data_IF_119249699705
#
_entry.id   IF_119249699705
#
_cell.length_a   1.000
_cell.length_b   1.000
_cell.length_c   1.000
_cell.angle_alpha   90.00
_cell.angle_beta   90.00
_cell.angle_gamma   90.00
#
_symmetry.space_group_name_H-M   'P 1'
#
loop_
_entity.id
_entity.type
_entity.pdbx_description
1 polymer ?
#
# COMPACT_ATOMS: atom_id res chain seq x y z
N UNK A 1 14.82 -52.59 45.17
CA UNK A 1 15.84 -51.82 45.41
C UNK A 1 15.77 -51.02 44.02
N UNK A 2 15.35 -49.88 43.32
CA UNK A 2 15.99 -48.71 43.68
C UNK A 2 16.95 -48.62 42.31
N UNK A 3 16.47 -47.49 41.27
CA UNK A 3 16.43 -46.37 41.57
C UNK A 3 15.96 -46.06 39.99
N UNK A 4 14.76 -45.13 39.72
CA UNK A 4 14.25 -44.52 38.46
C UNK A 4 15.15 -43.14 38.64
N UNK A 5 15.33 -43.11 37.26
CA UNK A 5 16.15 -41.35 36.96
C UNK A 5 15.22 -40.93 36.08
N UNK A 6 13.92 -39.99 36.50
CA UNK A 6 13.04 -39.09 35.72
C UNK A 6 14.56 -37.98 35.09
N UNK A 7 14.05 -37.61 33.85
CA UNK A 7 14.76 -36.87 33.06
C UNK A 7 13.43 -35.68 33.18
N UNK A 8 13.68 -34.66 34.35
CA UNK A 8 12.99 -33.53 34.32
C UNK A 8 13.26 -33.04 32.74
N UNK A 9 11.76 -33.16 32.23
CA UNK A 9 11.67 -31.91 31.03
C UNK A 9 11.55 -30.25 31.85
N UNK A 10 12.62 -29.74 31.40
CA UNK A 10 12.43 -27.88 31.95
C UNK A 10 11.84 -27.36 31.13
N UNK A 11 10.01 -27.42 31.17
CA UNK A 11 9.61 -26.53 30.31
C UNK A 11 9.43 -24.90 31.41
N UNK A 12 10.50 -24.29 30.17
CA UNK A 12 10.95 -23.22 30.29
C UNK A 12 9.90 -22.30 29.86
N UNK A 13 8.54 -22.13 30.47
CA UNK A 13 7.66 -21.05 30.57
C UNK A 13 8.32 -19.39 30.76
N UNK A 14 8.45 -18.66 29.49
CA UNK A 14 8.41 -17.65 29.83
C UNK A 14 8.46 -16.35 30.83
N UNK A 15 9.31 -16.16 32.07
CA UNK A 15 8.55 -15.19 32.73
C UNK A 15 7.87 -14.30 32.48
N UNK A 16 6.37 -14.17 32.95
CA UNK A 16 5.54 -12.91 32.60
C UNK A 16 6.17 -11.67 33.49
N UNK A 17 7.16 -11.29 34.00
CA UNK A 17 7.54 -10.31 34.59
C UNK A 17 8.74 -9.34 33.57
N UNK A 18 9.47 -9.97 32.65
CA UNK A 18 10.31 -9.56 31.27
C UNK A 18 9.16 -9.13 30.55
N UNK A 19 9.00 -8.28 30.57
CA UNK A 19 8.39 -7.23 30.04
C UNK A 19 9.40 -6.49 29.09
N UNK A 20 10.11 -7.15 27.97
CA UNK A 20 11.21 -6.57 26.76
C UNK A 20 9.68 -4.79 26.64
N UNK A 21 10.58 -3.94 27.18
CA UNK A 21 10.02 -2.43 26.82
C UNK A 21 9.50 -2.70 25.35
N UNK A 22 8.19 -2.62 25.58
CA UNK A 22 7.46 -2.65 24.33
C UNK A 22 8.52 -1.79 22.86
N UNK A 23 9.01 -2.46 21.91
CA UNK A 23 10.00 -1.67 21.21
C UNK A 23 9.29 -0.73 20.80
N UNK A 24 9.01 0.41 21.74
CA UNK A 24 8.31 1.74 21.26
C UNK A 24 8.82 1.96 19.42
N UNK A 25 7.80 2.26 18.68
CA UNK A 25 8.19 2.53 17.45
C UNK A 25 9.64 3.73 18.23
N UNK A 26 10.64 3.52 18.49
CA UNK A 26 11.65 4.03 19.07
C UNK A 26 12.20 5.07 18.09
N UNK A 27 12.48 6.04 18.02
CA UNK A 27 13.23 7.68 17.59
C UNK A 27 14.19 6.81 16.92
N UNK A 28 14.98 5.62 17.40
CA UNK A 28 16.23 4.52 17.20
C UNK A 28 16.04 4.40 15.81
N UNK A 29 14.79 3.61 15.34
CA UNK A 29 14.44 2.48 14.54
C UNK A 29 13.49 2.44 13.37
N UNK A 30 13.06 3.90 13.10
CA UNK A 30 12.24 4.23 11.64
C UNK A 30 13.25 4.63 10.89
N UNK A 31 13.61 3.69 10.07
CA UNK A 31 14.76 4.13 8.72
C UNK A 31 14.08 5.28 7.78
N UNK A 32 12.44 5.25 7.56
CA UNK A 32 11.74 6.05 6.94
C UNK A 32 11.84 7.71 7.15
N UNK A 33 12.19 7.68 9.01
CA UNK A 33 11.91 9.22 10.02
C UNK A 33 13.36 9.38 9.25
N UNK A 34 15.01 8.82 9.39
CA UNK A 34 15.95 8.78 9.33
C UNK A 34 16.48 9.37 7.61
N UNK A 35 15.63 9.02 6.60
CA UNK A 35 15.67 9.16 5.50
C UNK A 35 15.08 10.44 4.79
N UNK A 36 13.77 10.67 5.51
CA UNK A 36 13.17 12.02 5.41
C UNK A 36 13.88 12.89 6.20
N UNK A 37 14.30 12.80 7.63
CA UNK A 37 15.13 13.64 8.19
C UNK A 37 16.51 13.78 7.46
N UNK A 38 17.25 13.53 6.69
CA UNK A 38 18.20 14.12 5.81
C UNK A 38 17.85 14.93 4.94
N UNK A 39 16.92 14.78 4.52
CA UNK A 39 15.87 15.58 3.49
C UNK A 39 15.53 17.42 4.39
N UNK A 40 15.52 17.42 5.33
CA UNK A 40 14.95 18.81 5.99
C UNK A 40 15.87 19.39 5.31
N UNK A 41 15.09 21.14 5.29
CA UNK A 41 15.67 22.32 4.82
C UNK A 41 16.29 22.24 3.43
N UNK A 42 16.02 21.11 2.41
CA UNK A 42 16.46 21.35 0.93
C UNK A 42 15.17 21.56 0.25
N UNK A 43 14.43 21.24 0.46
CA UNK A 43 13.13 21.41 -0.26
C UNK A 43 12.10 20.45 0.35
N UNK A 44 11.23 21.08 0.18
CA UNK A 44 9.69 19.98 0.71
C UNK A 44 9.42 18.47 0.44
N UNK A 45 10.02 18.31 -0.84
CA UNK A 45 10.25 16.85 -1.28
C UNK A 45 11.32 15.66 -0.98
N UNK A 46 11.39 15.37 -0.23
CA UNK A 46 12.18 14.33 0.82
C UNK A 46 12.57 13.10 -0.61
N UNK A 47 11.60 12.96 -1.56
CA UNK A 47 12.41 12.31 -2.78
C UNK A 47 13.31 12.36 -3.67
N UNK A 48 13.18 13.99 -3.90
CA UNK A 48 14.26 14.42 -4.64
C UNK A 48 15.55 14.30 -4.41
N UNK A 49 15.93 14.74 -2.89
CA UNK A 49 17.35 14.45 -2.15
C UNK A 49 17.40 12.93 -2.43
N UNK A 50 16.83 11.54 -1.89
CA UNK A 50 17.37 10.75 -1.99
C UNK A 50 17.28 10.19 -3.73
N UNK A 51 16.79 11.03 -4.95
CA UNK A 51 17.21 10.87 -5.93
C UNK A 51 18.30 11.60 -6.11
N UNK A 52 18.61 12.71 -5.68
CA UNK A 52 20.15 13.39 -6.25
C UNK A 52 21.44 12.63 -5.38
N UNK A 53 20.76 11.88 -4.38
CA UNK A 53 21.74 10.86 -4.00
C UNK A 53 22.33 9.61 -4.93
N UNK A 54 21.21 8.95 -5.53
CA UNK A 54 21.10 8.01 -6.49
C UNK A 54 21.88 8.67 -7.75
N UNK A 55 21.93 9.74 -8.11
CA UNK A 55 22.55 10.19 -9.79
C UNK A 55 23.90 10.66 -9.29
N UNK A 56 24.32 11.70 -8.74
CA UNK A 56 25.37 11.96 -8.47
C UNK A 56 26.02 11.25 -7.37
N UNK A 57 26.03 10.17 -6.74
CA UNK A 57 27.18 8.95 -5.64
C UNK A 57 27.27 7.56 -6.53
N UNK A 58 25.64 7.35 -7.02
CA UNK A 58 25.76 5.83 -7.66
C UNK A 58 24.79 5.21 -7.70
N UNK A 59 24.82 3.75 -7.87
CA UNK A 59 23.34 2.91 -8.04
C UNK A 59 22.98 2.16 -6.74
N UNK A 60 24.07 2.05 -5.85
CA UNK A 60 24.51 1.63 -4.89
C UNK A 60 25.29 2.43 -3.23
N UNK A 61 24.65 2.98 -2.85
CA UNK A 61 24.83 3.98 -1.38
C UNK A 61 25.15 3.50 -0.31
N UNK A 62 26.15 3.51 0.55
CA UNK A 62 25.49 2.95 1.55
C UNK A 62 26.13 4.36 2.40
N UNK A 63 25.21 4.33 3.49
CA UNK A 63 25.03 5.50 4.07
C UNK A 63 24.94 5.05 5.74
N UNK A 64 25.66 6.06 6.38
CA UNK A 64 25.59 5.68 8.30
C UNK A 64 24.42 6.42 9.10
N UNK A 65 23.46 6.26 9.28
CA UNK A 65 22.39 6.62 9.97
C UNK A 65 22.63 6.21 11.55
N UNK A 66 22.76 6.66 12.46
CA UNK A 66 23.28 6.95 13.94
C UNK A 66 24.00 5.44 14.05
N UNK A 67 23.15 4.49 14.98
CA UNK A 67 23.72 3.44 14.84
C UNK A 67 23.58 2.32 13.50
N UNK A 68 22.48 3.09 12.71
CA UNK A 68 22.54 1.67 11.88
C UNK A 68 22.74 2.35 10.15
N UNK A 69 23.59 0.94 9.50
CA UNK A 69 23.90 1.33 8.05
C UNK A 69 22.91 1.11 7.50
N UNK A 70 22.61 1.52 6.31
CA UNK A 70 21.32 2.19 5.36
C UNK A 70 21.78 1.55 4.05
N UNK A 71 21.52 0.64 3.18
CA UNK A 71 22.53 0.99 2.17
C UNK A 71 20.96 1.41 0.96
N UNK A 72 20.70 2.43 0.21
CA UNK A 72 19.95 2.67 -0.60
C UNK A 72 20.63 2.16 -2.29
N UNK A 73 19.68 1.75 -2.75
CA UNK A 73 19.69 1.28 -3.76
C UNK A 73 18.69 1.89 -4.90
N UNK A 74 19.18 2.26 -5.64
CA UNK A 74 18.43 2.77 -7.17
C UNK A 74 17.86 2.31 -8.60
N UNK A 75 19.13 1.14 -8.76
CA UNK A 75 19.26 0.54 -10.07
C UNK A 75 18.29 -0.96 -10.37
N UNK A 76 17.44 -0.76 -11.30
CA UNK A 76 16.90 -1.94 -11.17
C UNK A 76 17.62 -3.45 -11.53
N UNK A 77 18.76 -3.46 -11.97
CA UNK A 77 19.40 -4.96 -11.99
C UNK A 77 19.69 -4.66 -10.30
N UNK A 78 20.19 -4.20 -9.65
CA UNK A 78 20.11 -4.60 -8.54
C UNK A 78 19.04 -4.62 -7.42
N UNK A 79 17.91 -4.49 -8.27
CA UNK A 79 16.46 -5.07 -7.57
C UNK A 79 16.01 -6.33 -7.83
N UNK A 80 16.78 -6.63 -8.92
CA UNK A 80 16.35 -8.14 -9.42
C UNK A 80 17.51 -8.74 -8.19
N UNK A 81 18.88 -8.55 -7.93
CA UNK A 81 19.22 -8.92 -7.25
C UNK A 81 19.24 -9.36 -5.62
N UNK A 82 18.22 -8.13 -5.15
CA UNK A 82 17.62 -8.54 -3.48
C UNK A 82 15.93 -9.09 -3.80
N UNK A 83 15.65 -9.08 -4.56
CA UNK A 83 14.44 -9.40 -4.55
C UNK A 83 13.79 -11.22 -5.50
N UNK A 84 14.84 -11.08 -6.07
CA UNK A 84 14.69 -12.13 -7.44
C UNK A 84 15.65 -13.36 -6.30
N UNK A 85 17.08 -12.88 -6.95
CA UNK A 85 18.01 -13.44 -7.03
C UNK A 85 18.50 -13.81 -5.65
N UNK A 86 18.77 -13.23 -4.68
CA UNK A 86 19.06 -13.40 -3.23
C UNK A 86 17.56 -12.84 -2.26
N UNK A 87 16.86 -13.57 -2.74
CA UNK A 87 15.33 -13.16 -1.99
C UNK A 87 15.08 -13.72 -0.72
N UNK A 88 15.94 -14.47 -0.53
CA UNK A 88 16.29 -15.39 0.78
C UNK A 88 17.10 -14.93 1.80
N UNK A 89 18.07 -14.60 1.16
CA UNK A 89 19.31 -13.84 2.03
C UNK A 89 19.06 -12.52 2.34
N UNK A 90 17.78 -11.64 1.90
CA UNK A 90 17.22 -10.36 2.79
C UNK A 90 15.56 -10.77 3.31
N UNK A 91 15.64 -10.61 4.15
CA UNK A 91 14.05 -10.71 5.02
C UNK A 91 13.30 -9.26 4.86
N UNK A 92 12.18 -9.15 4.91
CA UNK A 92 11.59 -8.05 5.44
C UNK A 92 11.65 -7.08 6.43
N UNK A 93 11.29 -5.92 6.27
CA UNK A 93 11.44 -5.18 7.05
C UNK A 93 10.23 -4.23 7.86
N UNK A 94 9.22 -4.88 8.79
CA UNK A 94 8.00 -4.27 9.17
C UNK A 94 8.24 -3.86 10.55
N UNK A 95 9.27 -3.99 11.55
CA UNK A 95 9.33 -3.79 13.23
C UNK A 95 7.98 -2.58 13.44
N UNK A 96 8.43 -1.76 12.55
CA UNK A 96 7.61 -0.25 12.99
C UNK A 96 6.28 -0.52 12.63
N UNK A 97 5.74 -1.98 11.80
CA UNK A 97 4.43 -1.64 11.55
C UNK A 97 3.18 -2.83 11.82
N UNK A 98 3.92 -3.68 12.83
CA UNK A 98 3.28 -4.35 13.67
C UNK A 98 2.16 -3.44 14.58
N UNK A 99 2.15 -2.86 15.57
CA UNK A 99 1.11 -2.39 16.12
C UNK A 99 -0.31 -1.97 14.83
N UNK A 100 0.19 -1.73 13.36
CA UNK A 100 -0.93 -1.67 12.47
C UNK A 100 -1.44 -3.14 12.13
N UNK A 101 -0.62 -3.67 12.04
CA UNK A 101 -1.03 -4.89 11.09
C UNK A 101 -1.14 -6.12 11.84
N UNK A 102 -0.57 -6.17 12.89
CA UNK A 102 -0.05 -7.31 14.09
C UNK A 102 0.68 -8.32 13.13
N UNK A 103 0.56 -9.59 13.93
CA UNK A 103 1.47 -11.28 13.31
C UNK A 103 1.14 -11.84 11.87
N UNK A 104 1.20 -10.35 11.37
CA UNK A 104 0.26 -10.91 9.45
C UNK A 104 1.36 -11.34 8.14
N UNK A 105 1.36 -11.89 7.46
CA UNK A 105 1.81 -12.10 6.32
C UNK A 105 2.67 -11.06 5.57
N UNK A 106 1.92 -9.74 6.17
CA UNK A 106 3.03 -8.44 5.67
C UNK A 106 4.13 -8.55 6.79
N UNK A 107 4.15 -8.92 8.19
CA UNK A 107 4.89 -8.47 8.63
C UNK A 107 5.51 -10.34 9.08
N UNK A 108 5.47 -11.32 8.92
CA UNK A 108 6.19 -12.57 8.62
C UNK A 108 7.18 -12.75 7.60
N UNK A 109 7.86 -13.24 7.65
CA UNK A 109 8.90 -13.84 6.43
C UNK A 109 9.35 -15.55 6.96
N UNK A 110 10.09 -16.06 5.67
CA UNK A 110 10.73 -17.36 6.06
C UNK A 110 9.71 -18.39 5.72
N UNK A 111 9.53 -19.33 6.12
CA UNK A 111 8.47 -20.46 6.38
C UNK A 111 7.51 -20.17 6.93
N UNK A 112 7.12 -19.37 7.66
CA UNK A 112 6.33 -19.10 8.32
C UNK A 112 4.98 -17.92 7.39
N UNK A 113 6.17 -17.49 6.57
CA UNK A 113 4.93 -16.54 5.98
C UNK A 113 4.89 -17.20 4.60
N UNK A 114 5.50 -18.45 4.19
CA UNK A 114 4.89 -19.23 2.78
C UNK A 114 3.48 -19.69 3.72
N UNK A 115 3.54 -20.91 4.51
CA UNK A 115 2.23 -21.18 5.27
C UNK A 115 1.21 -20.23 5.22
N UNK A 116 1.45 -19.10 5.66
CA UNK A 116 0.11 -17.93 5.95
C UNK A 116 -0.35 -17.73 4.48
N UNK A 117 0.31 -16.98 3.49
CA UNK A 117 0.36 -16.73 1.92
C UNK A 117 -0.89 -18.01 1.15
N UNK A 118 0.22 -19.35 1.19
CA UNK A 118 -0.55 -20.35 0.57
C UNK A 118 -1.64 -20.32 0.34
N UNK A 119 -2.44 -20.28 1.57
CA UNK A 119 -4.27 -20.84 1.92
C UNK A 119 -4.76 -19.57 1.21
N UNK A 120 -4.46 -18.29 1.17
CA UNK A 120 -5.07 -17.07 1.13
C UNK A 120 -4.84 -16.88 -0.79
N UNK A 121 -3.89 -17.13 -1.45
CA UNK A 121 -3.53 -17.08 -2.56
C UNK A 121 -4.69 -17.03 -3.62
N UNK A 122 -5.47 -18.37 -3.64
CA UNK A 122 -6.65 -18.66 -4.84
C UNK A 122 -7.12 -16.75 -4.54
N UNK A 123 -7.42 -15.91 -3.42
CA UNK A 123 -8.52 -15.04 -3.63
C UNK A 123 -7.80 -13.85 -4.47
N UNK A 124 -6.69 -13.81 -5.11
CA UNK A 124 -5.90 -13.39 -5.89
C UNK A 124 -5.78 -14.05 -7.43
N UNK A 125 -5.92 -14.98 -7.18
CA UNK A 125 -5.83 -15.32 -9.32
C UNK A 125 -6.82 -14.65 -9.80
N UNK A 126 -6.16 -14.43 -11.08
CA UNK A 126 -7.31 -13.86 -11.96
C UNK A 126 -8.81 -14.78 -12.33
N UNK A 127 -9.08 -15.97 -12.11
CA UNK A 127 -10.45 -16.45 -12.24
C UNK A 127 -10.73 -16.12 -10.95
N UNK A 128 -10.29 -16.00 -9.68
CA UNK A 128 -11.58 -15.05 -9.06
C UNK A 128 -12.13 -13.57 -8.95
N UNK A 129 -11.46 -13.10 -10.58
CA UNK A 129 -11.92 -11.25 -10.41
C UNK A 129 -12.99 -11.44 -11.38
N UNK A 130 -13.54 -12.37 -12.04
CA UNK A 130 -14.78 -12.32 -12.74
C UNK A 130 -15.63 -12.31 -11.42
N UNK A 131 -15.59 -13.27 -10.51
CA UNK A 131 -16.80 -13.52 -9.21
C UNK A 131 -16.70 -11.74 -8.84
N UNK A 132 -15.55 -10.87 -8.35
CA UNK A 132 -15.84 -9.69 -7.48
C UNK A 132 -15.98 -8.75 -8.46
N UNK A 133 -16.21 -8.54 -10.01
CA UNK A 133 -16.59 -7.76 -10.43
C UNK A 133 -18.03 -7.06 -10.25
N UNK A 134 -18.62 -7.71 -9.76
CA UNK A 134 -20.28 -7.11 -9.92
C UNK A 134 -20.31 -6.22 -8.10
N UNK A 135 -19.42 -6.92 -7.47
CA UNK A 135 -19.10 -6.26 -6.55
C UNK A 135 -18.43 -5.04 -6.25
N UNK A 136 -17.54 -4.58 -6.93
CA UNK A 136 -16.99 -3.69 -7.03
C UNK A 136 -17.87 -2.64 -8.09
N UNK A 137 -18.32 -3.03 -8.79
CA UNK A 137 -19.46 -2.24 -9.90
C UNK A 137 -20.48 -1.65 -8.88
N UNK A 138 -21.17 -2.49 -7.65
CA UNK A 138 -22.14 -2.00 -6.83
C UNK A 138 -21.56 -0.97 -5.68
N UNK A 139 -20.16 -1.08 -5.55
CA UNK A 139 -19.48 -0.27 -4.69
C UNK A 139 -19.53 1.11 -5.18
N UNK A 140 -19.11 0.88 -6.38
CA UNK A 140 -18.60 2.24 -6.86
C UNK A 140 -19.64 2.97 -7.38
N UNK A 141 -21.10 2.25 -7.96
CA UNK A 141 -22.72 2.76 -7.85
C UNK A 141 -22.78 3.54 -6.91
N UNK A 142 -22.90 3.17 -5.74
CA UNK A 142 -22.88 3.48 -4.60
C UNK A 142 -21.81 4.96 -4.15
N UNK A 143 -20.62 4.67 -4.43
CA UNK A 143 -19.84 6.00 -4.65
C UNK A 143 -20.47 6.91 -5.09
N UNK A 144 -20.94 7.06 -6.43
CA UNK A 144 -21.33 7.50 -7.84
C UNK A 144 -22.88 8.26 -7.45
N UNK A 145 -23.44 7.68 -6.24
CA UNK A 145 -25.14 8.34 -6.30
C UNK A 145 -24.69 9.43 -4.81
N UNK A 146 -23.69 9.15 -4.43
CA UNK A 146 -22.97 10.15 -3.14
C UNK A 146 -22.44 11.63 -3.87
N UNK A 147 -21.34 11.16 -5.12
CA UNK A 147 -21.16 12.01 -5.96
C UNK A 147 -22.06 12.95 -6.62
N UNK A 148 -23.07 12.19 -6.86
CA UNK A 148 -24.06 13.22 -7.42
C UNK A 148 -25.07 14.26 -6.51
N UNK A 149 -24.67 13.47 -5.14
CA UNK A 149 -25.01 14.49 -4.26
C UNK A 149 -24.17 15.87 -4.16
N UNK A 150 -23.05 15.54 -4.28
CA UNK A 150 -22.05 16.39 -4.12
C UNK A 150 -21.75 17.41 -5.10
N UNK A 151 -22.18 16.86 -6.57
CA UNK A 151 -21.88 17.76 -7.52
C UNK A 151 -23.26 19.16 -7.79
N UNK A 152 -24.29 18.51 -6.52
CA UNK A 152 -25.59 19.56 -6.78
C UNK A 152 -25.10 20.40 -5.46
N UNK A 153 -24.39 20.22 -4.58
CA UNK A 153 -23.76 21.14 -3.48
C UNK A 153 -22.90 22.11 -4.11
N UNK A 154 -22.07 21.18 -4.61
CA UNK A 154 -20.75 22.10 -5.09
C UNK A 154 -19.63 22.19 -3.90
N UNK A 155 -19.76 21.56 -2.95
CA UNK A 155 -18.96 21.20 -1.70
C UNK A 155 -17.64 20.89 -2.46
N UNK A 156 -16.24 21.69 -1.63
CA UNK A 156 -14.89 20.86 -1.21
C UNK A 156 -14.98 19.89 -0.86
N UNK A 157 -14.60 18.34 -1.28
CA UNK A 157 -14.28 17.15 -0.88
C UNK A 157 -12.88 17.14 -0.85
N UNK A 158 -12.28 16.32 0.51
CA UNK A 158 -10.77 15.35 0.23
C UNK A 158 -10.67 14.18 -0.29
N UNK A 159 -10.47 14.14 -1.56
CA UNK A 159 -10.58 12.97 -3.02
C UNK A 159 -9.77 12.04 -1.99
N UNK A 160 -8.87 11.79 -1.60
CA UNK A 160 -8.34 10.50 -0.78
C UNK A 160 -9.39 9.98 0.48
N UNK A 161 -9.78 10.58 0.97
CA UNK A 161 -10.97 10.11 1.90
C UNK A 161 -12.41 9.50 0.62
N UNK A 162 -12.46 10.43 -0.19
CA UNK A 162 -13.33 9.71 -0.99
C UNK A 162 -12.86 8.36 -1.87
N UNK A 163 -11.77 8.56 -2.36
CA UNK A 163 -11.29 6.77 -2.64
C UNK A 163 -10.77 5.99 -1.77
N UNK A 164 -10.56 6.22 -0.72
CA UNK A 164 -10.20 5.60 0.60
C UNK A 164 -11.62 4.80 1.00
N UNK A 165 -12.66 5.85 1.41
CA UNK A 165 -14.23 4.75 1.66
C UNK A 165 -14.49 3.91 0.44
N UNK A 166 -14.43 4.39 -0.57
CA UNK A 166 -14.73 3.51 -2.00
C UNK A 166 -13.95 2.20 -2.15
N UNK A 167 -12.47 2.32 -1.58
CA UNK A 167 -11.54 1.21 -1.74
C UNK A 167 -12.10 -0.16 -0.21
N UNK A 168 -12.17 1.05 0.53
CA UNK A 168 -12.69 -0.04 1.68
C UNK A 168 -14.00 -0.63 1.31
N UNK A 169 -15.32 -0.16 0.66
CA UNK A 169 -16.54 -1.26 0.66
C UNK A 169 -16.08 -1.67 -0.59
N UNK A 170 -15.37 -2.15 -1.38
CA UNK A 170 -14.85 -2.72 -2.67
C UNK A 170 -14.22 -4.06 -2.21
N UNK A 171 -13.56 -4.27 -0.98
CA UNK A 171 -12.60 -5.18 -0.58
C UNK A 171 -13.88 -5.57 0.43
N UNK A 172 -14.20 -4.81 0.95
CA UNK A 172 -15.65 -6.04 1.82
C UNK A 172 -16.52 -6.55 1.55
N UNK A 173 -16.47 -5.96 0.36
CA UNK A 173 -17.62 -6.81 -0.50
C UNK A 173 -17.26 -7.73 -1.45
N UNK A 174 -15.93 -7.30 -1.82
CA UNK A 174 -15.49 -8.55 -2.83
C UNK A 174 -14.89 -9.84 -2.29
N UNK A 175 -13.86 -9.25 -0.84
CA UNK A 175 -13.12 -10.30 -0.39
C UNK A 175 -13.65 -10.74 0.74
N UNK A 176 -14.37 -10.30 1.59
CA UNK A 176 -15.38 -10.56 2.73
C UNK A 176 -16.74 -10.77 2.53
N UNK A 177 -17.46 -10.39 1.46
CA UNK A 177 -18.86 -11.09 1.39
C UNK A 177 -19.46 -10.30 2.40
N UNK A 178 -18.97 -8.91 2.64
CA UNK A 178 -19.72 -8.11 3.55
C UNK A 178 -19.79 -6.77 2.94
N UNK A 179 -21.27 -6.04 3.64
CA UNK A 179 -21.27 -4.68 3.57
C UNK A 179 -20.51 -3.87 4.74
N UNK A 180 -20.05 -3.02 4.78
CA UNK A 180 -19.23 -2.49 5.70
C UNK A 180 -19.90 -2.21 7.04
N UNK A 181 -19.23 -3.10 8.20
CA UNK A 181 -19.88 -2.52 9.20
C UNK A 181 -20.02 -1.64 10.34
N UNK A 182 -19.20 -0.73 9.86
CA UNK A 182 -18.82 0.70 10.39
C UNK A 182 -18.80 1.88 9.40
N UNK A 183 -18.57 3.03 9.97
CA UNK A 183 -18.61 4.21 9.44
C UNK A 183 -17.26 4.37 8.63
N UNK A 184 -17.04 4.38 7.61
CA UNK A 184 -15.67 4.55 6.98
C UNK A 184 -15.31 5.80 7.23
N UNK A 185 -15.52 6.47 6.62
CA UNK A 185 -15.31 7.91 7.36
C UNK A 185 -14.41 8.04 8.55
N UNK A 186 -15.14 7.24 10.02
CA UNK A 186 -14.38 7.83 11.40
C UNK A 186 -13.57 6.73 10.80
N UNK A 187 -13.61 5.13 10.18
CA UNK A 187 -12.04 4.44 9.94
C UNK A 187 -10.98 5.00 9.34
N UNK A 188 -11.29 5.60 8.45
CA UNK A 188 -10.20 7.01 7.89
C UNK A 188 -9.90 7.85 8.67
N UNK A 189 -10.57 8.26 9.47
CA UNK A 189 -9.84 8.83 10.49
C UNK A 189 -8.89 8.43 11.40
N UNK A 190 -9.17 7.38 11.84
CA UNK A 190 -8.55 6.43 12.49
C UNK A 190 -7.52 5.75 12.34
N UNK A 191 -7.16 5.49 10.46
CA UNK A 191 -6.29 5.36 9.84
C UNK A 191 -5.27 6.14 9.69
N UNK A 192 -5.53 7.59 9.47
CA UNK A 192 -4.59 9.20 9.35
C UNK A 192 -4.07 9.24 10.48
N UNK A 193 -5.30 9.21 11.23
CA UNK A 193 -4.32 9.58 12.76
C UNK A 193 -3.73 8.60 13.16
N UNK A 194 -3.47 7.50 13.19
CA UNK A 194 -2.66 6.69 13.95
C UNK A 194 -1.34 6.51 12.84
N UNK A 195 -1.54 6.72 10.93
CA UNK A 195 -0.45 7.10 10.70
C UNK A 195 0.34 8.35 10.85
N UNK A 196 -0.30 9.46 10.72
CA UNK A 196 -0.08 10.37 11.36
C UNK A 196 0.83 10.42 12.81
N UNK A 197 0.08 10.08 14.12
CA UNK A 197 0.89 9.11 15.13
C UNK A 197 2.86 8.70 15.15
N UNK A 198 2.49 7.52 13.96
CA UNK A 198 3.82 6.80 13.66
C UNK A 198 4.45 7.62 13.03
N UNK A 199 4.05 8.75 12.43
CA UNK A 199 5.38 9.58 11.82
C UNK A 199 5.53 10.58 12.97
N UNK A 200 5.34 10.56 13.83
CA UNK A 200 5.04 11.14 14.72
C UNK A 200 5.95 11.19 16.35
N UNK A 201 6.00 10.15 16.96
CA UNK A 201 6.56 9.06 17.59
C UNK A 201 8.21 9.65 17.72
N UNK A 202 8.39 10.26 16.37
CA UNK A 202 9.84 10.87 16.57
C UNK A 202 9.66 12.34 16.80
N UNK A 203 8.95 12.65 17.77
CA UNK A 203 8.50 14.05 18.44
C UNK A 203 9.49 14.94 18.71
N UNK A 204 10.61 14.30 19.50
CA UNK A 204 11.43 15.07 19.83
C UNK A 204 12.43 16.10 19.23
N UNK A 205 12.56 14.96 18.15
CA UNK A 205 13.40 15.75 16.71
C UNK A 205 12.73 16.53 16.49
N UNK A 206 11.33 16.44 16.07
CA UNK A 206 10.17 17.63 15.34
C UNK A 206 9.63 18.87 16.18
N UNK A 207 9.85 18.60 17.50
CA UNK A 207 9.76 19.41 18.98
C UNK A 207 11.19 20.56 18.29
N UNK A 208 12.39 19.96 18.22
CA UNK A 208 13.39 20.95 17.90
C UNK A 208 13.62 21.19 16.52
N UNK A 209 12.93 21.14 15.53
CA UNK A 209 12.65 21.78 14.56
C UNK A 209 11.35 22.95 14.43
N UNK A 210 10.58 23.49 15.35
CA UNK A 210 9.55 24.13 15.60
C UNK A 210 8.45 23.58 15.02
N UNK A 211 8.08 22.48 14.36
CA UNK A 211 6.73 22.26 14.12
C UNK A 211 6.44 21.41 15.22
N UNK A 212 5.16 22.42 15.82
CA UNK A 212 3.68 22.34 16.64
C UNK A 212 2.56 20.95 16.20
N UNK A 213 2.65 19.93 16.67
CA UNK A 213 1.76 18.95 16.62
C UNK A 213 0.81 19.08 17.46
N UNK A 214 -0.66 19.02 17.13
CA UNK A 214 -2.05 19.38 18.34
C UNK A 214 -2.77 17.96 18.42
N UNK A 215 -1.67 16.82 18.50
CA UNK A 215 -2.68 15.75 18.79
C UNK A 215 -1.78 15.04 20.12
N UNK A 216 -3.13 14.91 20.94
CA UNK A 216 -2.74 13.77 21.83
C UNK A 216 -2.57 12.83 22.45
N UNK A 217 -1.62 12.32 22.95
CA UNK A 217 -1.84 10.83 23.22
C UNK A 217 -2.84 9.84 23.49
N UNK A 218 -4.21 10.66 24.13
CA UNK A 218 -5.14 10.13 23.99
C UNK A 218 -5.92 9.87 22.63
N UNK A 219 -5.61 11.03 21.68
CA UNK A 219 -6.74 11.21 20.16
C UNK A 219 -5.55 9.81 19.35
N UNK A 220 -4.62 9.60 20.20
CA UNK A 220 -3.74 8.36 19.56
C UNK A 220 -3.96 6.52 19.83
N UNK A 221 -4.21 7.08 21.28
CA UNK A 221 -5.01 5.40 21.68
C UNK A 221 -6.21 5.38 21.57
N UNK A 222 -7.21 6.35 21.32
CA UNK A 222 -8.31 6.53 20.77
C UNK A 222 -8.34 5.71 18.98
N UNK A 223 -7.43 6.11 18.02
CA UNK A 223 -7.46 5.49 17.13
C UNK A 223 -7.16 4.62 16.52
N UNK A 224 -6.00 4.06 17.44
CA UNK A 224 -5.42 2.67 17.82
C UNK A 224 -6.62 1.48 17.91
N UNK A 225 -7.43 1.95 19.17
CA UNK A 225 -8.25 1.21 19.37
C UNK A 225 -9.65 1.33 18.19
N UNK A 226 -10.04 2.01 18.03
CA UNK A 226 -10.87 2.44 16.56
C UNK A 226 -10.67 1.11 15.83
N UNK A 227 -8.67 1.28 15.27
CA UNK A 227 -9.01 0.62 14.44
C UNK A 227 -8.90 -0.56 14.51
N UNK A 228 -8.18 -1.22 15.81
CA UNK A 228 -8.35 -2.77 16.01
C UNK A 228 -9.84 -3.53 16.37
N UNK A 229 -11.19 -2.79 16.40
CA UNK A 229 -12.17 -2.83 16.93
C UNK A 229 -12.94 -3.34 15.29
N UNK A 230 -11.99 -2.69 14.04
CA UNK A 230 -12.61 -3.01 12.18
C UNK A 230 -12.83 -4.40 12.35
N UNK A 231 -11.39 -5.04 12.61
CA UNK A 231 -11.49 -6.68 12.37
C UNK A 231 -12.40 -7.59 12.71
N UNK A 232 -12.71 -7.80 13.69
CA UNK A 232 -13.87 -8.38 14.76
C UNK A 232 -14.97 -7.89 14.36
N UNK A 233 -15.16 -6.76 13.63
CA UNK A 233 -16.87 -6.27 13.27
C UNK A 233 -17.00 -6.89 11.72
N UNK A 234 -15.62 -6.72 10.79
CA UNK A 234 -16.27 -7.91 9.81
C UNK A 234 -16.03 -8.93 9.89
N UNK A 235 -15.50 -9.93 10.66
CA UNK A 235 -16.19 -11.11 11.00
C UNK A 235 -17.28 -11.22 11.30
N UNK A 236 -17.82 -10.79 12.73
CA UNK A 236 -18.97 -10.44 13.01
C UNK A 236 -20.24 -10.25 12.44
N UNK A 237 -20.08 -9.27 10.97
CA UNK A 237 -21.06 -9.42 10.31
C UNK A 237 -21.54 -10.16 9.69
N UNK A 238 -23.23 -10.22 9.49
CA UNK A 238 -23.52 -11.24 8.32
C UNK A 238 -23.11 -11.18 6.82
N UNK A 239 -22.90 -12.14 6.69
CA UNK A 239 -22.64 -12.47 5.01
C UNK A 239 -23.70 -11.86 3.95
N UNK A 240 -23.32 -11.06 3.29
CA UNK A 240 -24.13 -10.50 1.83
C UNK A 240 -24.62 -11.51 0.98
N UNK A 241 -24.20 -12.61 0.39
CA UNK A 241 -24.41 -12.96 -0.72
C UNK A 241 -24.16 -14.58 -0.40
N UNK A 242 -23.42 -14.81 1.20
CA UNK A 242 -23.08 -16.15 1.36
C UNK A 242 -22.25 -17.29 0.22
N UNK A 243 -21.37 -16.54 0.03
CA UNK A 243 -20.13 -16.76 -1.04
C UNK A 243 -19.15 -17.88 -0.52
N UNK A 244 -18.63 -19.31 -0.62
CA UNK A 244 -18.22 -20.03 -0.41
C UNK A 244 -16.61 -19.92 -0.59
N UNK A 245 -16.26 -18.73 -1.87
CA UNK A 245 -14.95 -18.78 -2.20
C UNK A 245 -14.63 -17.18 -1.93
N UNK A 246 -14.48 -17.23 -0.48
CA UNK A 246 -14.08 -15.49 -0.23
C UNK A 246 -12.94 -15.73 0.68
N UNK A 247 -11.81 -14.56 0.44
CA UNK A 247 -10.54 -14.54 1.19
C UNK A 247 -10.99 -15.22 3.20
N UNK A 248 -12.48 -14.65 3.27
CA UNK A 248 -12.32 -14.61 4.53
C UNK A 248 -12.81 -16.37 5.20
N UNK A 249 -13.56 -16.29 3.80
CA UNK A 249 -14.09 -18.22 4.34
C UNK A 249 -12.43 -18.74 4.24
N UNK A 250 -11.29 -18.66 3.28
CA UNK A 250 -9.96 -19.42 2.88
C UNK A 250 -8.98 -18.83 4.21
N UNK A 251 -9.60 -17.54 5.22
CA UNK A 251 -9.07 -17.36 6.27
C UNK A 251 -9.51 -18.60 7.50
N UNK A 252 -10.55 -18.29 7.32
CA UNK A 252 -11.58 -19.34 8.34
C UNK A 252 -10.87 -21.03 8.09
N UNK A 253 -10.96 -21.40 7.01
CA UNK A 253 -10.10 -22.89 6.91
C UNK A 253 -8.37 -22.69 7.21
N UNK A 254 -8.33 -21.72 7.21
CA UNK A 254 -7.00 -21.58 7.59
C UNK A 254 -6.42 -21.58 8.65
N UNK A 255 -7.55 -21.24 9.78
CA UNK A 255 -7.17 -21.16 11.07
C UNK A 255 -8.03 -22.84 11.69
N UNK A 256 -9.10 -23.20 10.80
CA UNK A 256 -9.22 -24.75 11.09
C UNK A 256 -8.36 -25.84 11.26
N UNK A 257 -7.26 -25.14 10.28
CA UNK A 257 -6.46 -26.44 9.58
C UNK A 257 -5.56 -27.38 10.71
N UNK A 258 -5.63 -28.04 11.34
CA UNK A 258 -4.06 -28.60 11.94
C UNK A 258 -3.34 -29.10 11.72
N UNK A 259 -2.67 -28.57 10.47
CA UNK A 259 -1.64 -29.01 9.59
C UNK A 259 -0.70 -27.52 9.68
N UNK A 260 -1.93 -26.26 9.77
CA UNK A 260 -1.38 -24.97 10.04
C UNK A 260 -1.72 -24.43 11.57
N UNK A 261 -0.96 -24.99 12.74
CA UNK A 261 -1.35 -24.83 14.10
C UNK A 261 -0.80 -22.92 14.14
N UNK A 262 0.17 -22.65 13.71
CA UNK A 262 0.81 -21.36 13.48
C UNK A 262 -0.55 -20.51 13.03
N UNK A 263 -1.12 -20.55 12.43
CA UNK A 263 -2.20 -20.21 11.91
C UNK A 263 -3.51 -19.90 12.63
N UNK A 264 -3.17 -19.33 14.01
CA UNK A 264 -4.70 -19.52 15.05
C UNK A 264 -5.36 -18.17 14.65
N UNK A 265 -6.52 -18.15 15.62
CA UNK A 265 -7.76 -17.37 15.58
C UNK A 265 -6.99 -15.72 15.48
N UNK A 266 -5.98 -15.46 15.99
CA UNK A 266 -5.41 -14.30 16.43
C UNK A 266 -5.01 -14.12 15.01
N UNK A 267 -3.87 -14.81 14.85
CA UNK A 267 -3.44 -14.59 12.86
C UNK A 267 -4.39 -14.12 12.13
N UNK A 268 -5.88 -15.17 12.27
CA UNK A 268 -6.59 -14.89 11.01
C UNK A 268 -7.26 -13.39 11.14
N UNK A 269 -7.25 -12.97 12.20
CA UNK A 269 -7.60 -11.17 12.79
C UNK A 269 -6.82 -10.17 12.40
N UNK A 270 -5.78 -10.90 12.55
CA UNK A 270 -4.13 -9.93 12.03
C UNK A 270 -4.03 -9.86 10.56
N UNK A 271 -4.61 -11.27 9.63
CA UNK A 271 -4.60 -10.96 8.22
C UNK A 271 -5.97 -10.19 7.77
N UNK A 272 -6.99 -9.89 8.50
CA UNK A 272 -8.24 -9.44 8.07
C UNK A 272 -7.73 -8.20 8.15
N UNK A 273 -6.96 -7.75 8.89
CA UNK A 273 -6.44 -6.16 9.61
C UNK A 273 -5.58 -5.99 8.25
N UNK A 274 -4.41 -6.40 8.65
CA UNK A 274 -3.49 -5.84 6.91
C UNK A 274 -4.57 -5.93 5.77
N UNK A 275 -4.75 -6.91 5.39
CA UNK A 275 -6.18 -7.16 3.98
C UNK A 275 -6.87 -5.40 4.07
N UNK A 276 -7.81 -4.96 5.14
CA UNK A 276 -8.70 -3.69 5.02
C UNK A 276 -7.50 -3.01 5.03
N UNK A 277 -6.21 -3.00 5.62
CA UNK A 277 -5.41 -1.41 5.51
C UNK A 277 -4.87 -1.95 4.12
N UNK A 278 -3.84 -2.60 3.98
CA UNK A 278 -3.24 -2.51 3.08
C UNK A 278 -3.54 -2.65 1.67
N UNK A 279 -4.64 -2.93 1.17
CA UNK A 279 -5.99 -3.10 0.28
C UNK A 279 -6.36 -1.62 -0.23
N UNK A 280 -6.98 -1.11 1.04
CA UNK A 280 -7.96 0.40 0.89
C UNK A 280 -6.84 0.92 0.77
N UNK A 281 -5.81 1.43 1.45
CA UNK A 281 -5.08 2.69 1.55
C UNK A 281 -4.04 2.69 0.50
N UNK A 282 -3.45 2.02 -0.10
CA UNK A 282 -2.65 1.81 -1.50
C UNK A 282 -3.50 1.95 -2.90
N UNK A 283 -5.08 1.22 -3.00
CA UNK A 283 -5.95 1.36 -4.06
C UNK A 283 -6.39 3.39 -3.81
N UNK A 284 -6.65 3.23 -2.68
CA UNK A 284 -7.20 4.70 -2.78
C UNK A 284 -6.23 5.95 -2.97
N UNK A 285 -5.04 5.90 -2.89
CA UNK A 285 -4.36 6.54 -3.01
C UNK A 285 -3.92 6.70 -4.73
N UNK A 286 -3.67 5.64 -5.11
CA UNK A 286 -3.95 5.42 -6.83
C UNK A 286 -4.97 5.98 -7.49
N UNK A 287 -6.10 5.56 -7.18
CA UNK A 287 -7.28 6.16 -7.65
C UNK A 287 -7.36 8.21 -7.18
N UNK A 288 -6.79 8.33 -6.53
CA UNK A 288 -6.86 9.72 -5.89
C UNK A 288 -5.93 10.32 -6.75
N UNK A 289 -4.74 10.16 -7.12
CA UNK A 289 -3.45 10.28 -8.01
C UNK A 289 -4.25 10.22 -8.94
N UNK A 290 -4.87 9.60 -9.78
CA UNK A 290 -5.20 9.05 -10.90
C UNK A 290 -6.23 10.39 -11.03
N UNK A 291 -6.97 10.60 -10.64
CA UNK A 291 -8.05 11.75 -10.84
C UNK A 291 -7.31 13.25 -10.40
N UNK A 292 -6.33 13.75 -9.45
CA UNK A 292 -5.45 14.77 -9.64
C UNK A 292 -4.60 14.84 -10.76
N UNK A 293 -4.19 13.45 -11.77
CA UNK A 293 -3.14 13.42 -12.97
C UNK A 293 -4.26 14.34 -13.98
N UNK A 294 -5.50 13.52 -13.85
CA UNK A 294 -6.55 13.97 -15.31
C UNK A 294 -7.21 15.20 -14.78
N UNK A 295 -7.19 15.58 -13.86
CA UNK A 295 -7.58 17.38 -13.70
C UNK A 295 -6.94 17.98 -14.09
N UNK A 296 -5.93 17.67 -14.06
CA UNK A 296 -4.40 18.71 -15.00
C UNK A 296 -3.77 18.51 -16.45
N UNK A 297 -5.09 16.93 -17.14
CA UNK A 297 -4.63 16.68 -18.32
C UNK A 297 -6.08 16.39 -18.97
N UNK A 298 -7.06 16.96 -19.18
CA UNK A 298 -8.58 17.17 -19.73
C UNK A 298 -8.69 16.19 -21.06
N UNK A 299 -7.61 16.69 -22.11
CA UNK A 299 -7.45 15.60 -23.26
C UNK A 299 -7.28 14.13 -22.47
N UNK A 300 -6.85 13.41 -21.73
CA UNK A 300 -6.57 12.20 -21.47
C UNK A 300 -7.69 11.83 -20.82
N UNK A 301 -8.18 12.96 -19.84
CA UNK A 301 -9.63 12.24 -19.03
C UNK A 301 -10.45 12.34 -20.39
N UNK A 302 -11.03 12.71 -21.28
CA UNK A 302 -11.79 12.98 -22.26
C UNK A 302 -11.35 11.31 -23.22
N UNK A 303 -10.45 11.11 -23.34
CA UNK A 303 -9.97 9.91 -23.95
C UNK A 303 -10.65 8.94 -22.92
N UNK A 304 -10.08 8.68 -21.78
CA UNK A 304 -11.04 7.69 -20.74
C UNK A 304 -12.30 7.68 -20.90
N UNK A 305 -12.73 8.98 -21.11
CA UNK A 305 -14.26 9.00 -21.13
C UNK A 305 -14.61 8.30 -22.02
N UNK A 306 -14.41 8.57 -23.56
CA UNK A 306 -14.66 8.08 -24.34
C UNK A 306 -14.25 6.89 -24.96
N UNK A 307 -13.20 5.81 -24.69
CA UNK A 307 -12.77 4.53 -24.15
C UNK A 307 -13.77 3.48 -23.33
N UNK A 308 -14.27 4.05 -22.17
CA UNK A 308 -15.23 3.82 -21.10
C UNK A 308 -16.59 3.51 -21.84
N UNK A 309 -17.01 4.69 -22.97
CA UNK A 309 -18.68 4.80 -23.45
C UNK A 309 -17.92 3.46 -24.75
N UNK A 310 -17.33 3.44 -25.25
CA UNK A 310 -17.12 2.41 -26.27
C UNK A 310 -17.49 1.03 -25.69
N UNK A 311 -16.67 1.21 -24.74
CA UNK A 311 -16.18 -0.15 -24.17
C UNK A 311 -17.85 -0.76 -23.46
N UNK A 312 -18.00 0.32 -22.37
CA UNK A 312 -19.43 -0.43 -21.64
C UNK A 312 -20.91 0.42 -22.19
N UNK A 313 -20.33 1.42 -22.39
CA UNK A 313 -21.54 1.82 -23.24
C UNK A 313 -22.15 2.58 -22.33
N UNK A 314 -23.60 2.53 -21.71
CA UNK A 314 -24.24 2.37 -20.07
C UNK A 314 -24.23 1.48 -19.23
N UNK A 315 -24.09 0.30 -19.66
CA UNK A 315 -23.96 -0.87 -18.85
C UNK A 315 -23.03 -0.78 -18.10
N UNK A 316 -22.90 -1.76 -16.78
CA UNK A 316 -21.50 -1.92 -15.88
C UNK A 316 -20.62 -2.79 -16.49
N UNK A 317 -19.09 -2.44 -16.58
CA UNK A 317 -18.62 -3.07 -16.94
C UNK A 317 -18.45 -4.62 -16.53
N UNK A 318 -17.94 -5.78 -17.15
CA UNK A 318 -17.82 -6.51 -17.01
C UNK A 318 -16.28 -7.57 -16.98
N UNK A 319 -16.10 -8.68 -16.96
CA UNK A 319 -14.88 -9.70 -16.81
C UNK A 319 -14.08 -9.04 -18.65
N UNK A 320 -14.67 -9.43 -19.18
CA UNK A 320 -14.23 -9.04 -20.31
C UNK A 320 -13.44 -7.61 -21.03
N UNK A 321 -14.35 -6.70 -20.08
CA UNK A 321 -14.06 -5.18 -20.67
C UNK A 321 -12.83 -4.93 -19.84
N UNK A 322 -12.29 -5.33 -19.10
CA UNK A 322 -11.20 -5.31 -18.59
C UNK A 322 -10.16 -5.07 -19.21
N UNK A 323 -9.94 -6.20 -20.44
CA UNK A 323 -9.13 -5.78 -21.52
C UNK A 323 -8.96 -4.67 -22.61
N UNK A 324 -10.45 -4.52 -22.76
CA UNK A 324 -10.75 -3.47 -23.74
C UNK A 324 -10.82 -2.34 -23.18
N UNK A 325 -10.27 -2.01 -21.88
CA UNK A 325 -10.12 -0.90 -21.05
C UNK A 325 -8.63 -0.53 -21.29
N UNK A 326 -8.11 -0.26 -22.25
CA UNK A 326 -6.13 -0.82 -22.46
C UNK A 326 -5.73 0.81 -22.13
N UNK A 327 -6.39 2.10 -22.49
CA UNK A 327 -5.79 2.90 -22.17
C UNK A 327 -5.97 3.86 -21.04
N UNK A 328 -7.52 3.33 -20.26
CA UNK A 328 -7.72 3.55 -18.88
C UNK A 328 -6.63 2.83 -17.81
N UNK A 329 -6.01 1.84 -18.40
CA UNK A 329 -5.35 1.04 -17.53
C UNK A 329 -3.92 1.42 -17.48
N UNK A 330 -3.94 2.21 -18.88
CA UNK A 330 -2.35 2.52 -19.31
C UNK A 330 -2.02 4.00 -18.22
N UNK A 331 -3.20 4.68 -17.85
CA UNK A 331 -3.47 5.68 -16.88
C UNK A 331 -3.10 5.41 -15.67
N UNK A 332 -3.70 4.02 -15.18
CA UNK A 332 -3.85 3.77 -14.00
C UNK A 332 -1.92 3.12 -13.82
N UNK A 333 -1.37 2.51 -14.50
CA UNK A 333 0.05 2.32 -14.62
C UNK A 333 0.80 3.43 -14.36
N UNK A 334 0.56 4.39 -15.59
CA UNK A 334 1.70 5.73 -15.38
C UNK A 334 1.11 6.57 -14.05
N UNK A 335 0.03 6.15 -13.45
CA UNK A 335 -0.22 6.98 -11.99
C UNK A 335 0.44 6.62 -11.37
N UNK A 336 0.59 5.15 -11.44
CA UNK A 336 1.66 4.39 -10.33
C UNK A 336 3.22 4.87 -10.26
N UNK A 337 3.46 4.82 -11.74
CA UNK A 337 4.73 5.38 -11.79
C UNK A 337 4.95 6.60 -11.52
N UNK A 338 4.25 7.91 -11.81
CA UNK A 338 4.66 9.21 -10.87
C UNK A 338 4.10 8.85 -9.70
N UNK A 339 3.34 8.55 -8.28
CA UNK A 339 2.89 8.88 -7.65
C UNK A 339 2.51 6.79 -7.21
N UNK A 340 3.60 6.41 -6.90
CA UNK A 340 3.43 5.19 -6.46
C UNK A 340 2.87 4.77 -5.01
N UNK A 341 1.94 4.36 -4.64
CA UNK A 341 1.43 4.66 -3.12
C UNK A 341 2.69 4.23 -1.95
N UNK A 342 3.54 2.66 -2.70
CA UNK A 342 4.56 2.38 -2.39
C UNK A 342 5.85 2.47 -2.73
N UNK A 343 6.44 4.19 -2.39
CA UNK A 343 7.43 4.36 -3.38
C UNK A 343 8.94 3.98 -3.01
N UNK A 344 9.48 3.03 -1.64
CA UNK A 344 10.42 2.27 -1.63
C UNK A 344 9.95 0.74 -0.80
N UNK A 345 11.00 0.08 -1.05
CA UNK A 345 10.99 -1.67 -0.59
C UNK A 345 11.85 -1.57 0.55
N UNK A 346 11.94 -1.79 1.96
CA UNK A 346 12.86 -2.45 2.84
C UNK A 346 13.11 -3.55 3.42
N UNK A 347 14.70 -3.84 3.15
CA UNK A 347 14.93 -5.21 3.24
C UNK A 347 15.99 -5.45 4.22
N UNK A 348 16.15 -6.38 5.42
CA UNK A 348 17.64 -6.66 5.96
C UNK A 348 18.73 -7.83 5.42
N UNK A 349 19.80 -7.58 5.62
CA UNK A 349 20.32 -8.16 5.35
C UNK A 349 20.42 -9.63 6.30
N UNK A 350 20.24 -10.86 5.65
CA UNK A 350 20.79 -11.78 6.50
C UNK A 350 21.79 -12.91 6.72
N UNK A 351 22.67 -12.18 5.57
CA UNK A 351 24.32 -13.15 5.39
C UNK A 351 25.08 -11.24 4.91
N UNK A 352 26.19 -11.85 4.68
CA UNK A 352 26.67 -10.84 3.81
C UNK A 352 26.89 -11.16 2.22
N UNK A 353 27.00 -10.35 1.77
CA UNK A 353 26.58 -10.16 -0.14
C UNK A 353 27.27 -9.17 -0.62
N UNK A 354 27.48 -8.81 -1.89
CA UNK A 354 27.64 -8.01 -2.44
C UNK A 354 26.81 -7.56 -3.52
N UNK A 355 26.59 -5.88 -3.96
CA UNK A 355 25.14 -5.24 -4.36
C UNK A 355 26.13 -4.19 -5.15
N UNK A 356 26.68 -4.61 -6.37
CA UNK A 356 27.57 -3.71 -7.47
C UNK A 356 29.00 -3.63 -6.48
N UNK A 357 29.27 -2.23 -5.94
CA UNK A 357 30.88 -2.63 -5.74
C UNK A 357 30.73 -2.59 -4.01
N UNK A 358 29.44 -2.60 -3.53
CA UNK A 358 29.26 -2.01 -2.24
C UNK A 358 28.82 -3.74 -1.36
N UNK A 359 29.99 -4.04 -0.37
CA UNK A 359 29.96 -4.92 0.51
C UNK A 359 28.87 -4.68 1.24
N UNK A 360 28.06 -5.59 1.76
CA UNK A 360 26.37 -5.99 2.36
C UNK A 360 26.95 -6.90 3.78
N UNK A 361 26.75 -6.01 4.76
CA UNK A 361 27.16 -6.75 6.14
C UNK A 361 25.97 -7.66 6.54
N UNK A 362 25.25 -8.57 7.49
CA UNK A 362 24.52 -8.80 8.33
C UNK A 362 24.04 -8.12 8.81
N UNK A 363 23.00 -7.57 9.24
CA UNK A 363 22.20 -6.58 9.55
C UNK A 363 21.77 -5.36 9.05
N UNK A 364 22.63 -4.72 7.55
CA UNK A 364 22.65 -3.72 7.02
C UNK A 364 20.66 -3.63 6.46
N UNK A 365 20.68 -2.15 6.29
CA UNK A 365 19.04 -1.99 6.04
C UNK A 365 19.18 -1.72 4.38
N UNK A 366 18.47 -2.45 3.81
CA UNK A 366 18.24 -2.29 2.00
C UNK A 366 17.26 -1.42 1.55
N UNK A 367 17.67 -0.18 1.26
CA UNK A 367 16.11 -0.02 0.25
C UNK A 367 16.29 0.11 -1.03
N UNK A 368 15.47 -0.17 -1.45
CA UNK A 368 15.45 -0.43 -3.08
C UNK A 368 14.70 0.70 -3.21
N UNK A 369 14.92 1.72 -3.95
CA UNK A 369 14.41 3.08 -4.43
C UNK A 369 13.47 3.32 -5.54
N UNK A 370 12.02 2.73 -5.51
CA UNK A 370 11.47 2.24 -6.68
C UNK A 370 10.90 3.75 -7.13
N UNK A 371 10.85 4.65 -6.70
CA UNK A 371 10.26 5.80 -6.94
C UNK A 371 11.71 6.84 -7.69
N UNK A 372 12.48 6.57 -7.25
CA UNK A 372 13.73 7.16 -8.00
C UNK A 372 13.71 6.09 -9.28
N UNK A 373 13.66 4.94 -9.37
CA UNK A 373 13.83 4.09 -10.46
C UNK A 373 12.90 4.31 -11.75
N UNK A 374 11.64 4.99 -11.00
CA UNK A 374 10.35 5.13 -11.85
C UNK A 374 10.70 6.25 -12.74
N UNK A 375 11.34 7.73 -11.84
CA UNK A 375 11.49 9.17 -12.38
C UNK A 375 13.21 9.03 -12.66
N UNK A 376 14.05 8.09 -13.02
CA UNK A 376 15.09 8.52 -13.79
C UNK A 376 15.52 8.64 -15.22
N UNK A 377 15.58 9.49 -15.66
CA UNK A 377 16.08 9.60 -17.49
C UNK A 377 16.46 8.32 -17.79
N UNK A 378 17.26 7.66 -17.03
CA UNK A 378 18.45 6.79 -17.68
C UNK A 378 17.49 5.32 -17.82
N UNK A 379 15.92 5.14 -17.42
CA UNK A 379 15.04 4.27 -17.66
C UNK A 379 13.82 4.96 -18.49
N UNK A 380 13.36 6.03 -18.53
CA UNK A 380 12.17 6.53 -18.98
C UNK A 380 12.72 7.68 -19.95
N UNK A 381 11.71 7.76 -20.98
CA UNK A 381 11.96 9.21 -21.92
C UNK A 381 10.74 10.48 -21.11
N UNK A 382 11.54 11.68 -20.86
CA UNK A 382 10.62 12.14 -20.31
C UNK A 382 9.66 11.85 -18.89
N UNK A 383 10.63 11.43 -17.92
CA UNK A 383 10.11 10.96 -16.69
C UNK A 383 9.10 11.73 -16.15
N UNK A 384 9.14 12.72 -16.12
CA UNK A 384 8.31 13.57 -14.88
C UNK A 384 6.68 14.39 -15.72
N UNK A 385 7.03 13.31 -17.39
CA UNK A 385 5.82 14.10 -18.12
C UNK A 385 4.23 12.57 -17.98
N UNK A 386 3.30 13.17 -17.70
CA UNK A 386 2.06 12.22 -17.70
C UNK A 386 2.33 11.86 -18.74
N UNK A 387 2.37 10.67 -19.17
CA UNK A 387 2.03 9.95 -20.92
C UNK A 387 1.65 8.04 -20.70
N UNK A 388 0.71 7.87 -20.41
CA UNK A 388 -0.05 7.15 -20.24
C UNK A 388 0.23 6.00 -21.82
N UNK A 389 0.27 6.70 -22.82
CA UNK A 389 0.91 6.32 -24.26
C UNK A 389 1.91 5.07 -24.01
N UNK A 390 2.98 5.46 -23.04
CA UNK A 390 4.17 4.91 -22.91
C UNK A 390 4.15 3.26 -22.57
N UNK A 391 2.73 2.83 -22.08
CA UNK A 391 2.13 1.84 -21.79
C UNK A 391 1.70 0.77 -22.72
N UNK A 392 1.02 1.72 -23.92
CA UNK A 392 0.46 0.98 -25.26
C UNK A 392 1.56 0.50 -26.08
N UNK A 393 2.35 1.21 -26.13
CA UNK A 393 3.63 0.85 -27.48
C UNK A 393 4.37 -0.24 -26.73
N UNK A 394 3.98 -1.46 -27.50
CA UNK A 394 4.84 -2.80 -27.53
C UNK A 394 5.93 -2.89 -28.00
N UNK A 395 6.59 -1.60 -29.33
CA UNK A 395 7.71 -1.72 -29.72
C UNK A 395 9.05 -1.16 -28.64
N UNK A 396 8.57 -0.79 -27.63
CA UNK A 396 9.65 -0.11 -26.60
C UNK A 396 9.57 -1.32 -25.51
N UNK A 397 10.56 -1.89 -25.44
CA UNK A 397 10.46 -2.53 -24.59
C UNK A 397 11.29 -1.69 -23.30
N UNK A 398 10.51 -1.56 -21.83
CA UNK A 398 10.70 -0.80 -20.65
C UNK A 398 12.20 -1.99 -19.73
N UNK A 399 12.64 -1.48 -19.61
CA UNK A 399 14.15 -2.14 -18.20
C UNK A 399 13.43 -2.78 -17.50
N UNK A 400 14.06 -3.72 -17.63
CA UNK A 400 13.06 -5.00 -16.47
C UNK A 400 13.39 -4.29 -15.27
N UNK A 401 12.05 -4.63 -14.45
CA UNK A 401 12.42 -4.09 -12.90
C UNK A 401 12.59 -2.05 -12.55
N UNK A 402 12.72 -1.58 -13.85
CA UNK A 402 12.63 -0.42 -13.49
C UNK A 402 11.27 0.49 -13.27
N UNK A 403 10.06 -0.13 -13.58
CA UNK A 403 8.92 -0.45 -12.62
C UNK A 403 8.36 -1.72 -11.90
N UNK A 404 8.31 -1.12 -10.34
CA UNK A 404 7.83 -2.18 -9.38
C UNK A 404 7.37 -1.88 -8.36
N UNK A 405 5.59 -0.79 -8.74
CA UNK A 405 5.15 -0.40 -7.70
C UNK A 405 4.36 -1.92 -7.09
N UNK A 406 4.55 -3.08 -7.19
CA UNK A 406 4.23 -4.04 -6.57
C UNK A 406 5.43 -5.29 -5.86
N UNK A 407 6.33 -4.41 -5.90
CA UNK A 407 7.65 -5.38 -5.68
C UNK A 407 8.14 -6.25 -6.88
N UNK A 408 8.65 -7.32 -6.62
CA UNK A 408 8.94 -8.42 -7.92
C UNK A 408 9.36 -9.81 -6.56
N UNK A 409 9.48 -10.90 -7.39
CA UNK A 409 9.86 -12.34 -6.92
C UNK A 409 8.81 -12.71 -6.04
N UNK A 410 9.22 -13.60 -5.21
CA UNK A 410 8.36 -14.88 -4.45
C UNK A 410 7.36 -13.58 -3.45
N UNK A 411 7.77 -12.83 -2.99
CA UNK A 411 7.14 -11.60 -2.04
C UNK A 411 6.46 -10.53 -2.74
N UNK A 412 6.23 -10.35 -4.17
CA UNK A 412 5.58 -9.75 -5.10
C UNK A 412 4.12 -9.64 -4.23
N UNK A 413 3.49 -8.56 -4.62
CA UNK A 413 1.93 -7.85 -4.03
C UNK A 413 1.07 -9.21 -4.84
N UNK A 414 0.26 -9.78 -3.37
CA UNK A 414 -0.61 -10.74 -3.73
C UNK A 414 -2.20 -10.18 -4.77
N UNK A 415 -2.04 -8.83 -4.25
CA UNK A 415 -3.16 -7.71 -4.67
C UNK A 415 -2.88 -7.05 -5.86
N UNK A 416 -1.71 -7.11 -6.50
CA UNK A 416 -1.07 -6.35 -7.48
C UNK A 416 -2.13 -6.17 -8.54
N UNK A 417 -2.90 -7.11 -9.19
CA UNK A 417 -3.68 -7.35 -10.30
C UNK A 417 -5.07 -7.16 -9.85
N UNK A 418 -5.25 -7.55 -8.74
CA UNK A 418 -6.76 -6.96 -8.25
C UNK A 418 -6.73 -5.31 -8.24
N UNK A 419 -5.49 -4.89 -7.77
CA UNK A 419 -5.71 -3.47 -7.77
C UNK A 419 -5.85 -2.81 -8.89
N UNK A 420 -5.01 -3.22 -9.77
CA UNK A 420 -5.60 -2.35 -11.00
C UNK A 420 -6.57 -2.65 -11.94
N UNK A 421 -7.32 -3.83 -11.71
CA UNK A 421 -8.70 -4.59 -11.65
C UNK A 421 -9.41 -3.34 -11.60
N UNK A 422 -9.75 -3.27 -9.98
CA UNK A 422 -11.06 -1.80 -9.08
C UNK A 422 -10.55 -0.62 -9.43
N UNK A 423 -8.89 -0.02 -9.47
CA UNK A 423 -8.79 1.00 -9.95
C UNK A 423 -9.10 1.42 -11.72
N UNK A 424 -9.03 0.59 -12.22
CA UNK A 424 -9.42 1.05 -13.64
C UNK A 424 -10.81 0.58 -14.06
N UNK A 425 -11.92 0.02 -13.28
CA UNK A 425 -13.10 -0.44 -13.57
C UNK A 425 -13.59 1.12 -12.51
N UNK A 426 -13.04 1.63 -11.39
CA UNK A 426 -13.76 2.65 -10.84
C UNK A 426 -13.39 3.89 -11.27
N UNK A 427 -12.25 4.31 -12.15
CA UNK A 427 -11.80 5.14 -13.39
C UNK A 427 -12.58 5.05 -14.21
N UNK A 428 -13.16 4.04 -15.12
CA UNK A 428 -13.75 4.34 -16.17
C UNK A 428 -15.23 4.38 -15.54
N UNK A 429 -15.89 3.95 -14.45
CA UNK A 429 -17.30 4.09 -14.21
C UNK A 429 -17.42 5.57 -13.74
N UNK A 430 -16.59 6.07 -13.01
CA UNK A 430 -16.58 7.84 -12.30
C UNK A 430 -16.33 8.93 -13.25
N UNK A 431 -15.35 8.68 -14.48
CA UNK A 431 -15.31 9.46 -15.57
C UNK A 431 -16.47 9.58 -16.40
N UNK A 432 -17.14 8.62 -16.84
CA UNK A 432 -18.34 8.46 -17.66
C UNK A 432 -19.36 9.44 -17.14
N UNK A 433 -19.33 10.05 -15.85
CA UNK A 433 -20.55 10.55 -15.62
C UNK A 433 -20.22 12.02 -15.09
N UNK A 434 -18.44 12.45 -13.97
CA UNK A 434 -18.38 13.09 -13.29
C UNK A 434 -16.88 13.96 -14.05
N UNK A 435 -16.71 14.66 -13.98
CA UNK A 435 -15.82 15.90 -13.86
C UNK A 435 -14.74 16.18 -12.13
N UNK A 436 -14.33 15.26 -11.93
CA UNK A 436 -13.16 15.87 -10.42
C UNK A 436 -12.53 17.11 -10.85
N UNK A 437 -12.86 18.28 -10.49
CA UNK A 437 -11.44 19.30 -10.45
C UNK A 437 -10.81 19.68 -9.38
N UNK A 438 -9.29 20.11 -9.46
CA UNK A 438 -8.81 19.93 -8.30
C UNK A 438 -8.07 21.53 -7.58
N UNK A 439 -8.46 21.70 -6.97
CA UNK A 439 -8.81 23.25 -6.70
C UNK A 439 -7.50 23.61 -5.63
N UNK A 440 -6.25 22.68 -5.30
CA UNK A 440 -5.62 22.95 -5.09
C UNK A 440 -4.22 23.05 -5.00
N UNK A 441 -2.77 23.66 -4.89
CA UNK A 441 -1.92 24.10 -5.83
C UNK A 441 -1.45 22.66 -6.33
N UNK A 442 -1.04 23.50 -7.90
CA UNK A 442 -0.48 22.52 -8.57
C UNK A 442 0.98 22.98 -8.82
N UNK A 443 2.32 22.45 -8.76
CA UNK A 443 2.26 20.51 -8.74
C UNK A 443 1.60 20.47 -7.26
N UNK A 444 0.14 19.51 -6.71
CA UNK A 444 0.10 19.30 -5.21
C UNK A 444 1.28 18.53 -4.39
N UNK A 445 1.40 19.13 -3.30
CA UNK A 445 2.79 18.91 -2.68
C UNK A 445 2.74 17.18 -2.11
N UNK A 446 3.75 16.21 -2.03
CA UNK A 446 3.69 15.10 -1.60
C UNK A 446 4.48 14.65 -0.09
N UNK A 447 4.07 14.06 0.50
CA UNK A 447 4.27 13.46 1.68
C UNK A 447 4.87 11.91 1.82
N UNK A 448 6.00 11.76 1.72
CA UNK A 448 6.94 9.95 1.80
C UNK A 448 6.85 9.65 3.43
N UNK A 449 5.71 8.75 3.73
CA UNK A 449 5.72 8.05 5.00
C UNK A 449 6.20 6.57 4.30
N UNK A 450 4.82 5.66 5.45
CA UNK A 450 4.95 4.09 4.82
C UNK A 450 4.29 4.47 3.27
N UNK A 451 3.41 5.52 3.34
CA UNK A 451 2.85 5.39 1.59
C UNK A 451 3.41 7.08 1.29
N UNK A 452 2.85 7.00 -0.35
CA UNK A 452 3.24 8.52 -1.17
C UNK A 452 2.17 9.22 -0.91
N UNK A 453 1.50 10.02 0.33
CA UNK A 453 0.67 10.69 0.22
C UNK A 453 0.64 11.94 0.04
N UNK A 454 -0.59 12.67 -0.78
CA UNK A 454 -0.68 14.29 -0.94
C UNK A 454 -0.33 14.93 0.29
N UNK A 455 0.53 16.01 0.70
CA UNK A 455 0.59 16.92 1.83
C UNK A 455 -0.39 17.70 1.81
N UNK A 456 -1.41 18.00 2.68
CA UNK A 456 -2.49 18.52 3.15
C UNK A 456 -3.43 18.05 2.48
N UNK A 457 -3.68 16.88 1.71
CA UNK A 457 -4.90 16.30 1.00
C UNK A 457 -5.11 17.02 -0.56
N UNK A 458 -5.97 16.47 -1.12
CA UNK A 458 -6.22 16.87 -2.16
C UNK A 458 -7.77 17.31 -1.99
N UNK A 459 -8.24 18.97 -1.97
CA UNK A 459 -9.13 19.21 -2.32
C UNK A 459 -9.92 19.11 -3.58
N UNK A 460 -11.11 18.54 -4.11
CA UNK A 460 -11.57 18.58 -5.52
C UNK A 460 -12.98 19.09 -5.25
N UNK A 461 -14.09 19.54 -6.18
CA UNK A 461 -15.13 19.40 -6.26
C UNK A 461 -15.83 19.09 -7.57
N UNK A 462 -16.27 17.77 -7.32
CA UNK A 462 -17.25 17.11 -7.84
C UNK A 462 -18.06 17.86 -9.14
N UNK A 463 -17.84 17.95 -9.94
CA UNK A 463 -18.85 18.38 -11.48
C UNK A 463 -19.72 17.15 -12.02
N UNK A 464 -20.92 17.36 -12.62
CA UNK A 464 -21.23 16.23 -13.79
C UNK A 464 -20.94 16.67 -15.14
N UNK A 465 -21.03 15.35 -15.74
CA UNK A 465 -20.92 16.36 -17.15
C UNK A 465 -22.10 16.20 -17.90
N UNK A 466 -22.28 17.35 -18.60
CA UNK A 466 -23.51 18.17 -19.36
C UNK A 466 -23.71 16.78 -20.21
#
# INVERSE_FOLDING_TARGET
>A
MTDGAAMDHVSATPDPGTTQPAHGLGEENSIWFKLTALTRGVNDNPMHILMQIGNRVGPVVPINLASQRVVIVTDPEHFKHVLVTKADAYAKYFDGLTPIFGKSMITHDGVLWQKIRMPQQPAFHPDAFTEYIPFFNAAIKEKMARWEELADTGEIVEMVEQTWTLAADMICKALFDRDMPFNPHAVFKYVKTYTDVMNHKDIRLRKQAGELFEMSDEDAAKAVEGWWAVPPAVIGAAPRDQREKTLLKMIEAAVADPNIPEFDHQQGVDEIKQYLWAGTETTALTLAWALYLLSQHPDTAARVRSEAAQVCGDRDPEANDYSALAFTRSVIQETMRLYPPVWGLIRVAGEADRIGDVDIRVGDRVVLFGYGAHHSEKFWDEPEAFRPERWMDKTKKQVKYSYIPFGAGKRSCPGGAMSQLENTLALAMLLRRFQPEYMGPVPAPIHATVTLTPKGGLPFKIRRLS
#
